data_IF_780971789559
#
_entry.id   IF_780971789559
#
_cell.length_a   1.000
_cell.length_b   1.000
_cell.length_c   1.000
_cell.angle_alpha   90.00
_cell.angle_beta   90.00
_cell.angle_gamma   90.00
#
_symmetry.space_group_name_H-M   'P 1'
#
loop_
_entity.id
_entity.type
_entity.pdbx_description
1 polymer ?
#
# COMPACT_ATOMS: atom_id res chain seq x y z
N UNK A 1 -11.03 10.60 -6.62
CA UNK A 1 -11.61 10.38 -5.78
C UNK A 1 -11.06 9.97 -3.94
N UNK A 2 -11.54 11.09 -2.91
CA UNK A 2 -11.10 10.81 -2.07
C UNK A 2 -11.41 10.56 -0.97
N UNK A 3 -12.23 9.92 -0.25
CA UNK A 3 -13.12 9.39 0.95
C UNK A 3 -12.25 9.50 2.16
N UNK A 4 -12.82 9.86 2.86
CA UNK A 4 -12.51 10.37 4.45
C UNK A 4 -11.08 11.47 4.06
N UNK A 5 -11.33 12.58 2.96
CA UNK A 5 -10.10 13.21 2.78
C UNK A 5 -9.80 14.34 4.14
N UNK A 6 -10.84 14.65 5.32
CA UNK A 6 -10.20 15.39 5.98
C UNK A 6 -9.67 16.74 5.53
N UNK A 7 -8.44 17.14 5.80
CA UNK A 7 -7.71 18.45 5.36
C UNK A 7 -7.35 18.61 4.05
N UNK A 8 -7.51 17.03 2.80
CA UNK A 8 -7.35 17.45 1.58
C UNK A 8 -5.96 16.39 1.28
N UNK A 9 -5.36 15.46 2.22
CA UNK A 9 -3.96 15.35 2.51
C UNK A 9 -3.30 14.97 1.50
N UNK A 10 -4.27 13.98 0.86
CA UNK A 10 -4.21 13.15 -0.71
C UNK A 10 -4.17 13.66 -2.28
N UNK A 11 -5.25 15.05 -2.09
CA UNK A 11 -5.16 16.07 -3.00
C UNK A 11 -4.33 16.62 -3.15
N UNK A 12 -3.41 17.46 -1.85
CA UNK A 12 -1.97 17.99 -1.86
C UNK A 12 -1.05 16.79 -2.45
N UNK A 13 -0.96 15.34 -2.17
CA UNK A 13 0.07 14.38 -2.16
C UNK A 13 -0.11 14.06 -3.58
N UNK A 14 -1.30 13.89 -4.40
CA UNK A 14 -1.40 13.89 -5.30
C UNK A 14 -1.43 15.28 -6.66
N UNK A 15 -1.23 16.22 -6.41
CA UNK A 15 -1.05 17.85 -6.86
C UNK A 15 0.36 17.75 -7.07
N UNK A 16 1.05 17.82 -5.79
CA UNK A 16 2.28 18.14 -5.65
C UNK A 16 3.01 16.78 -6.65
N UNK A 17 2.30 15.35 -7.15
CA UNK A 17 2.85 14.55 -8.21
C UNK A 17 2.85 14.67 -9.29
N UNK A 18 1.46 14.82 -9.71
CA UNK A 18 1.15 15.18 -11.49
C UNK A 18 0.74 16.15 -11.80
N UNK A 19 0.34 17.42 -11.06
CA UNK A 19 0.19 18.79 -11.16
C UNK A 19 -1.29 18.78 -11.77
N UNK A 20 -1.08 19.74 -12.69
CA UNK A 20 -1.88 19.81 -13.82
C UNK A 20 -2.57 18.77 -14.59
N UNK A 21 -1.85 17.33 -14.49
CA UNK A 21 -2.30 16.52 -15.01
C UNK A 21 -3.89 16.23 -14.51
N UNK A 22 -4.00 16.37 -13.52
CA UNK A 22 -5.04 15.69 -12.50
C UNK A 22 -6.05 16.63 -13.44
N UNK A 23 -7.39 16.42 -13.44
CA UNK A 23 -8.25 17.77 -14.00
C UNK A 23 -9.37 18.00 -12.91
N UNK A 24 -9.99 16.53 -12.16
CA UNK A 24 -10.74 17.22 -11.10
C UNK A 24 -10.50 16.11 -10.19
N UNK A 25 -10.63 16.76 -8.79
CA UNK A 25 -10.47 16.08 -7.37
C UNK A 25 -11.99 15.87 -6.52
N UNK A 26 -12.41 14.65 -6.43
CA UNK A 26 -13.38 14.91 -5.58
C UNK A 26 -13.26 14.49 -4.00
N UNK A 27 -13.46 15.18 -3.25
CA UNK A 27 -13.24 15.06 -1.47
C UNK A 27 -13.97 14.76 -1.30
N UNK A 28 -14.31 14.04 -0.16
CA UNK A 28 -15.59 13.26 0.53
C UNK A 28 -15.32 12.90 2.10
N UNK A 29 -15.77 13.94 2.49
CA UNK A 29 -15.90 14.06 4.26
C UNK A 29 -17.01 13.97 4.86
N UNK A 30 -17.24 13.13 5.82
CA UNK A 30 -18.39 13.30 6.51
C UNK A 30 -18.57 14.51 7.94
N UNK A 31 -17.83 15.24 7.75
CA UNK A 31 -17.56 16.29 8.61
C UNK A 31 -18.00 17.57 7.94
N UNK A 32 -18.72 18.54 7.55
CA UNK A 32 -18.71 19.66 7.36
C UNK A 32 -17.67 20.36 7.19
N UNK A 33 -17.37 20.60 8.62
CA UNK A 33 -15.89 21.02 9.16
C UNK A 33 -15.11 21.09 8.60
N UNK A 34 -15.05 19.75 8.46
CA UNK A 34 -13.31 19.03 7.48
C UNK A 34 -13.75 19.48 6.23
N UNK A 35 -14.39 19.80 5.44
CA UNK A 35 -14.69 20.19 4.64
C UNK A 35 -14.20 21.71 4.20
N UNK A 36 -14.79 22.37 5.14
CA UNK A 36 -14.54 24.18 5.44
C UNK A 36 -13.30 24.06 5.53
N UNK A 37 -12.76 23.61 6.89
CA UNK A 37 -11.28 23.76 6.95
C UNK A 37 -10.42 22.78 5.77
N UNK A 38 -10.65 22.24 5.16
CA UNK A 38 -9.95 21.65 3.72
C UNK A 38 -10.23 23.06 2.86
N UNK A 39 -11.00 23.43 2.06
CA UNK A 39 -11.27 24.56 1.66
C UNK A 39 -10.16 25.77 1.71
N UNK A 40 -10.35 26.35 3.38
CA UNK A 40 -9.59 27.08 4.14
C UNK A 40 -8.04 26.88 3.99
N UNK A 41 -7.81 25.77 4.06
CA UNK A 41 -6.22 25.42 3.58
C UNK A 41 -5.97 25.57 2.59
N UNK A 42 -7.11 25.26 1.47
CA UNK A 42 -6.71 25.27 -0.04
C UNK A 42 -6.59 26.85 -0.50
N UNK A 43 -7.34 27.32 -0.24
CA UNK A 43 -7.32 29.06 -0.16
C UNK A 43 -5.73 29.87 0.58
N UNK A 44 -4.94 29.06 0.94
CA UNK A 44 -4.02 29.67 2.04
C UNK A 44 -4.41 30.43 3.16
N UNK A 45 -5.68 29.77 3.72
CA UNK A 45 -6.12 30.17 5.08
C UNK A 45 -6.75 31.65 5.07
N UNK A 46 -6.80 32.09 3.65
CA UNK A 46 -8.08 33.41 3.70
C UNK A 46 -9.47 32.48 2.80
N UNK A 47 -10.62 32.78 3.51
CA UNK A 47 -11.83 33.30 2.68
C UNK A 47 -12.06 33.65 0.75
N UNK A 48 -11.36 34.80 0.93
CA UNK A 48 -10.99 35.23 -0.52
C UNK A 48 -9.39 35.16 -1.03
N UNK A 49 -8.51 34.12 -1.05
CA UNK A 49 -7.86 33.34 -1.51
C UNK A 49 -8.64 32.47 -2.20
N UNK A 50 -7.59 32.75 -3.84
CA UNK A 50 -7.81 31.32 -4.84
C UNK A 50 -7.12 30.19 -4.23
N UNK A 51 -7.91 29.18 -4.90
CA UNK A 51 -7.55 28.03 -4.84
C UNK A 51 -6.30 27.72 -4.89
N UNK A 52 -4.83 26.69 -4.40
CA UNK A 52 -3.80 26.49 -4.79
C UNK A 52 -4.36 25.54 -5.94
N UNK A 53 -5.24 24.32 -6.08
CA UNK A 53 -5.36 23.82 -6.57
C UNK A 53 -6.86 23.46 -7.13
N UNK A 54 -6.92 23.71 -8.64
CA UNK A 54 -8.07 23.76 -9.87
C UNK A 54 -8.93 22.62 -9.49
N UNK A 55 -10.13 22.42 -10.08
CA UNK A 55 -11.11 21.30 -9.96
C UNK A 55 -11.17 21.06 -9.08
N UNK A 56 -10.94 21.05 -7.60
CA UNK A 56 -11.43 20.31 -6.80
C UNK A 56 -12.92 21.15 -6.15
N UNK A 57 -13.77 19.84 -5.44
CA UNK A 57 -15.03 19.46 -5.16
C UNK A 57 -15.32 18.86 -3.99
N UNK A 58 -15.92 19.61 -2.68
CA UNK A 58 -16.23 18.68 -1.42
C UNK A 58 -17.67 18.61 -1.35
N UNK A 59 -17.64 17.45 -0.77
CA UNK A 59 -18.92 16.86 -0.55
C UNK A 59 -18.93 16.05 0.68
N UNK A 60 -20.21 16.00 1.43
CA UNK A 60 -20.51 15.15 2.53
C UNK A 60 -20.85 14.14 2.33
N UNK A 61 -21.62 13.54 1.31
CA UNK A 61 -21.59 12.21 1.03
C UNK A 61 -21.15 11.63 0.10
N UNK A 62 -21.08 10.35 -0.25
CA UNK A 62 -20.48 9.50 -1.39
C UNK A 62 -22.18 9.66 -2.61
N UNK A 63 -21.46 9.70 -3.92
CA UNK A 63 -22.17 10.17 -5.27
C UNK A 63 -23.05 8.55 -5.06
N UNK A 64 -24.47 8.55 -5.15
CA UNK A 64 -25.50 7.85 -4.77
C UNK A 64 -25.32 7.29 -6.38
N UNK A 65 -25.47 7.70 -7.03
CA UNK A 65 -25.37 7.20 -8.91
C UNK A 65 -24.05 6.07 -9.07
N UNK A 66 -24.20 4.93 -9.28
CA UNK A 66 -22.90 4.40 -9.58
C UNK A 66 -22.63 4.14 -10.93
N UNK A 67 -22.62 5.25 -11.70
CA UNK A 67 -22.72 5.21 -12.96
C UNK A 67 -21.21 6.02 -13.18
N UNK A 68 -20.79 7.04 -12.15
CA UNK A 68 -19.88 7.93 -11.96
C UNK A 68 -18.55 6.84 -11.07
N UNK A 69 -17.52 6.81 -12.23
CA UNK A 69 -16.44 6.05 -11.64
C UNK A 69 -15.05 7.18 -11.64
N UNK A 70 -14.11 6.80 -10.91
CA UNK A 70 -13.03 7.39 -10.66
C UNK A 70 -11.65 6.67 -11.10
N UNK A 71 -10.94 7.09 -11.92
CA UNK A 71 -9.64 6.74 -12.33
C UNK A 71 -9.02 6.09 -10.82
N UNK A 72 -8.60 6.89 -9.98
CA UNK A 72 -8.33 6.95 -8.44
C UNK A 72 -9.02 7.11 -7.90
N UNK A 73 -8.96 6.05 -6.68
CA UNK A 73 -9.91 6.35 -5.72
C UNK A 73 -9.07 5.75 -4.20
N UNK A 74 -8.91 6.70 -3.04
CA UNK A 74 -8.20 6.85 -2.35
C UNK A 74 -8.63 6.69 -0.88
N UNK A 75 -8.71 6.11 0.35
CA UNK A 75 -8.98 5.77 1.26
C UNK A 75 -8.01 6.27 2.32
N UNK A 76 -7.49 7.02 3.30
CA UNK A 76 -6.01 7.31 3.79
C UNK A 76 -6.61 7.50 5.25
N UNK A 77 -6.17 6.51 5.95
CA UNK A 77 -6.49 6.51 7.77
C UNK A 77 -8.27 6.46 7.96
N UNK A 78 -9.05 6.20 7.21
CA UNK A 78 -10.45 6.43 7.89
C UNK A 78 -11.27 5.36 7.51
N UNK A 79 -10.72 3.88 6.94
CA UNK A 79 -11.85 2.84 7.33
C UNK A 79 -11.61 2.90 8.46
N UNK A 80 -10.78 2.88 9.78
CA UNK A 80 -11.33 2.96 11.14
C UNK A 80 -11.68 3.20 11.58
N UNK A 81 -11.97 4.81 11.60
CA UNK A 81 -13.04 5.48 11.68
C UNK A 81 -14.79 5.00 11.97
N UNK A 82 -14.86 4.48 11.02
CA UNK A 82 -16.12 3.41 10.60
C UNK A 82 -16.52 2.70 11.74
N UNK A 83 -18.27 2.89 11.85
CA UNK A 83 -18.29 2.49 13.67
C UNK A 83 -18.06 0.39 13.50
N UNK A 84 -19.26 0.28 12.46
CA UNK A 84 -18.27 -1.93 12.47
C UNK A 84 -18.38 -2.24 11.13
N UNK A 85 -17.79 -3.26 11.30
CA UNK A 85 -17.59 -3.94 10.13
C UNK A 85 -18.59 -3.88 9.24
N UNK A 86 -20.45 -4.13 9.26
CA UNK A 86 -21.19 -3.82 8.16
C UNK A 86 -21.05 -2.45 7.28
N UNK A 87 -20.74 -1.36 7.75
CA UNK A 87 -20.31 -0.47 7.64
C UNK A 87 -19.24 -0.21 6.32
N UNK A 88 -18.45 -0.91 6.83
CA UNK A 88 -17.26 -0.91 6.63
C UNK A 88 -17.24 -1.53 5.25
N UNK A 89 -17.69 -2.77 4.96
CA UNK A 89 -17.93 -3.55 4.16
C UNK A 89 -18.83 -2.67 3.29
N UNK A 90 -20.02 -2.17 3.59
CA UNK A 90 -20.79 -1.32 2.62
C UNK A 90 -20.07 -0.45 1.88
N UNK A 91 -18.94 0.57 2.65
CA UNK A 91 -18.20 1.51 2.06
C UNK A 91 -17.30 1.13 1.20
N UNK A 92 -16.40 0.04 1.40
CA UNK A 92 -15.39 -0.84 0.62
C UNK A 92 -15.82 -1.49 -0.78
N UNK A 93 -17.18 -1.74 -0.75
CA UNK A 93 -17.82 -2.09 -1.71
C UNK A 93 -17.97 -1.11 -3.01
N UNK A 94 -18.48 0.25 -2.12
CA UNK A 94 -19.01 1.60 -2.67
C UNK A 94 -17.88 1.97 -3.47
N UNK A 95 -17.03 2.22 -2.58
CA UNK A 95 -15.32 2.58 -3.30
C UNK A 95 -15.01 1.86 -4.21
N UNK A 96 -15.13 0.35 -4.11
CA UNK A 96 -14.84 -0.56 -5.20
C UNK A 96 -15.58 -0.56 -6.61
N UNK A 97 -16.86 0.21 -6.53
CA UNK A 97 -17.86 0.40 -7.56
C UNK A 97 -17.52 2.03 -7.92
N UNK A 98 -16.91 2.71 -7.31
CA UNK A 98 -16.17 3.77 -7.80
C UNK A 98 -15.04 3.84 -8.70
N UNK A 99 -14.33 2.85 -8.59
CA UNK A 99 -13.02 2.19 -8.98
C UNK A 99 -13.16 2.13 -10.54
N UNK A 100 -12.57 3.14 -11.52
CA UNK A 100 -12.20 3.04 -12.80
C UNK A 100 -11.00 2.14 -13.02
N UNK A 101 -10.02 2.60 -12.31
CA UNK A 101 -8.31 2.41 -12.59
C UNK A 101 -7.67 1.64 -11.12
N UNK A 102 -7.26 2.65 -9.78
CA UNK A 102 -6.88 1.72 -8.98
C UNK A 102 -7.67 2.32 -7.25
N UNK A 103 -7.81 1.11 -6.59
CA UNK A 103 -8.36 1.53 -5.66
C UNK A 103 -6.79 1.10 -4.41
N UNK A 104 -6.96 2.49 -3.38
CA UNK A 104 -5.51 3.04 -3.27
C UNK A 104 -6.05 2.72 -0.83
N UNK A 105 -5.79 1.71 -0.71
CA UNK A 105 -6.30 1.93 1.14
C UNK A 105 -5.35 2.07 1.72
N UNK A 106 -4.91 3.07 2.61
CA UNK A 106 -3.81 3.21 3.70
C UNK A 106 -4.06 3.35 5.03
N UNK A 107 -3.86 3.06 6.16
CA UNK A 107 -4.33 2.67 7.29
C UNK A 107 -2.95 2.80 8.02
N UNK A 108 -3.49 2.81 9.21
CA UNK A 108 -1.96 3.01 10.75
C UNK A 108 -1.13 1.79 10.52
N UNK A 109 -0.32 1.75 10.65
CA UNK A 109 0.31 0.76 11.02
C UNK A 109 0.85 -0.20 11.78
N UNK A 110 -0.41 -0.66 12.64
CA UNK A 110 -0.51 -1.38 13.79
C UNK A 110 -1.26 -2.78 13.06
N UNK A 111 -1.62 -3.46 14.39
CA UNK A 111 -2.12 -4.59 14.11
C UNK A 111 -3.50 -4.77 13.61
N UNK A 112 -4.37 -3.68 14.14
CA UNK A 112 -5.67 -3.57 14.18
C UNK A 112 -5.87 -3.01 12.52
N UNK A 113 -5.16 -1.74 12.19
CA UNK A 113 -4.94 -1.19 10.44
C UNK A 113 -4.56 -2.43 9.12
N UNK A 114 -3.45 -3.49 10.11
CA UNK A 114 -3.91 -4.35 8.94
C UNK A 114 -4.92 -5.14 8.99
N UNK A 115 -5.08 -5.67 10.20
CA UNK A 115 -6.44 -6.17 9.76
C UNK A 115 -7.23 -5.79 9.08
N UNK A 116 -7.66 -4.62 9.18
CA UNK A 116 -8.72 -3.77 8.40
C UNK A 116 -8.04 -3.90 6.84
N UNK A 117 -7.11 -3.90 6.65
CA UNK A 117 -6.65 -4.23 4.92
C UNK A 117 -6.65 -5.54 4.54
N UNK A 118 -6.86 -6.62 5.47
CA UNK A 118 -6.83 -7.46 5.20
C UNK A 118 -8.24 -8.13 5.16
N UNK A 119 -9.16 -7.58 5.92
CA UNK A 119 -10.73 -7.55 5.61
C UNK A 119 -11.44 -6.98 4.28
N UNK A 120 -10.58 -5.94 3.55
CA UNK A 120 -10.98 -4.72 2.68
C UNK A 120 -10.41 -5.48 1.47
N UNK A 121 -8.97 -6.42 1.22
CA UNK A 121 -8.96 -7.25 0.81
C UNK A 121 -9.77 -8.63 0.10
N UNK A 122 -9.63 -9.01 1.20
CA UNK A 122 -11.22 -10.19 1.04
C UNK A 122 -12.81 -9.65 0.53
N UNK A 123 -13.13 -8.73 0.73
CA UNK A 123 -14.07 -7.96 0.28
C UNK A 123 -14.20 -7.41 -1.26
N UNK A 124 -12.88 -7.11 -1.41
CA UNK A 124 -12.58 -6.43 -2.59
C UNK A 124 -12.39 -8.01 -3.83
N UNK A 125 -11.73 -9.12 -3.62
CA UNK A 125 -11.47 -10.54 -4.03
C UNK A 125 -12.21 -11.30 -4.02
N UNK A 126 -13.34 -11.52 -2.87
CA UNK A 126 -13.88 -12.50 -2.99
C UNK A 126 -15.61 -12.46 -2.68
N UNK A 127 -15.45 -10.66 -2.37
CA UNK A 127 -17.15 -10.57 -2.80
C UNK A 127 -17.49 -10.60 -4.02
N UNK A 128 -18.34 -10.93 -4.27
CA UNK A 128 -19.32 -11.01 -5.36
C UNK A 128 -20.48 -9.29 -4.74
N UNK A 129 -20.29 -8.25 -5.94
CA UNK A 129 -21.42 -7.15 -5.70
C UNK A 129 -22.79 -8.19 -6.80
N UNK A 130 -23.61 -7.54 -5.94
CA UNK A 130 -24.93 -7.92 -6.59
C UNK A 130 -25.44 -7.26 -7.96
N UNK A 131 -24.63 -6.46 -8.01
CA UNK A 131 -24.72 -5.43 -8.83
C UNK A 131 -23.41 -5.29 -9.53
N UNK A 132 -22.96 -6.19 -10.94
CA UNK A 132 -21.76 -5.75 -11.29
C UNK A 132 -21.58 -4.49 -12.60
N UNK A 133 -20.87 -3.43 -11.89
CA UNK A 133 -21.15 -2.07 -13.05
C UNK A 133 -19.69 -2.67 -13.58
N UNK A 134 -18.56 -3.05 -13.09
CA UNK A 134 -17.43 -3.64 -14.23
C UNK A 134 -17.04 -5.43 -13.97
N UNK A 135 -17.02 -5.53 -14.95
CA UNK A 135 -16.68 -6.86 -14.90
C UNK A 135 -15.56 -7.50 -15.54
N UNK A 136 -14.38 -6.33 -14.95
CA UNK A 136 -13.04 -6.52 -15.00
C UNK A 136 -12.84 -6.91 -13.44
N UNK A 137 -12.28 -8.25 -13.18
CA UNK A 137 -11.51 -8.81 -12.14
C UNK A 137 -10.91 -7.90 -11.26
N UNK A 138 -10.89 -7.93 -10.03
CA UNK A 138 -9.85 -7.16 -9.01
C UNK A 138 -8.90 -8.56 -8.71
N UNK A 139 -7.76 -7.38 -8.80
CA UNK A 139 -6.79 -7.78 -8.85
C UNK A 139 -5.75 -6.58 -7.37
N UNK A 140 -5.09 -7.27 -6.28
CA UNK A 140 -3.86 -6.51 -5.69
C UNK A 140 -2.92 -5.84 -6.93
N UNK A 141 -2.48 -4.81 -6.67
CA UNK A 141 -1.62 -4.47 -7.48
C UNK A 141 -0.06 -4.26 -6.34
N UNK A 142 0.02 -3.81 -4.99
CA UNK A 142 0.60 -4.04 -3.78
C UNK A 142 -0.10 -4.02 -2.84
N UNK A 143 0.72 -3.86 -1.56
CA UNK A 143 2.32 -4.47 -1.47
C UNK A 143 2.52 -5.74 -2.00
N UNK A 144 1.30 -6.93 -1.73
CA UNK A 144 1.52 -8.29 -2.23
C UNK A 144 2.08 -8.34 -3.44
N UNK A 145 2.85 -8.95 -3.82
CA UNK A 145 3.52 -10.06 -5.52
C UNK A 145 2.71 -10.84 -5.74
N UNK A 146 1.64 -11.02 -5.45
CA UNK A 146 0.58 -11.87 -5.26
C UNK A 146 -0.35 -11.98 -5.01
N UNK A 147 -1.77 -13.03 -5.66
CA UNK A 147 -2.92 -12.91 -5.46
C UNK A 147 -3.62 -13.89 -4.06
N UNK A 148 -2.57 -14.79 -3.93
CA UNK A 148 -3.17 -15.84 -3.12
C UNK A 148 -3.12 -14.72 -1.69
N UNK A 149 -4.03 -16.17 -0.69
CA UNK A 149 -3.65 -15.36 1.01
C UNK A 149 -2.36 -14.64 1.74
N UNK A 150 -2.47 -14.19 2.23
CA UNK A 150 -1.27 -13.42 3.08
C UNK A 150 -0.46 -14.29 3.92
N UNK A 151 0.59 -14.36 3.66
CA UNK A 151 1.36 -15.57 4.46
C UNK A 151 1.28 -15.28 6.28
N UNK A 152 1.65 -13.57 6.37
CA UNK A 152 1.34 -13.05 7.52
C UNK A 152 0.39 -13.23 8.58
N UNK A 153 -0.86 -13.78 7.81
CA UNK A 153 -2.06 -14.27 8.60
C UNK A 153 -1.84 -15.50 9.04
N UNK A 154 -1.23 -16.02 8.45
CA UNK A 154 -0.90 -17.87 9.00
C UNK A 154 -0.21 -17.97 10.35
N UNK A 155 0.10 -16.60 11.51
CA UNK A 155 1.08 -16.97 12.51
C UNK A 155 -0.01 -16.70 13.30
N UNK A 156 0.06 -17.68 14.78
CA UNK A 156 -0.42 -17.45 16.24
C UNK A 156 -1.04 -16.27 16.43
N UNK A 157 0.02 -15.37 16.34
CA UNK A 157 -0.49 -13.75 16.44
C UNK A 157 0.25 -13.08 14.87
N UNK A 158 -1.01 -12.52 14.34
CA UNK A 158 -0.57 -11.49 12.94
C UNK A 158 0.37 -10.73 13.16
N UNK A 159 1.30 -10.89 12.21
CA UNK A 159 2.58 -9.57 12.10
C UNK A 159 1.96 -8.66 10.96
N UNK A 160 1.68 -7.40 11.11
CA UNK A 160 1.24 -6.39 10.72
C UNK A 160 2.45 -5.67 8.88
N UNK A 161 2.04 -6.18 8.25
CA UNK A 161 2.15 -6.03 6.76
C UNK A 161 2.96 -4.28 7.19
N UNK A 162 3.14 -3.59 7.29
CA UNK A 162 3.58 -2.38 8.12
C UNK A 162 4.94 -1.85 6.88
N UNK A 163 4.99 -0.49 6.46
CA UNK A 163 6.22 0.59 5.67
C UNK A 163 6.47 1.48 7.11
N UNK A 164 7.20 2.16 6.92
CA UNK A 164 7.89 3.27 7.38
C UNK A 164 8.10 4.40 6.20
N UNK A 165 7.83 5.83 6.20
CA UNK A 165 7.77 6.95 5.52
C UNK A 165 8.30 8.04 5.87
N UNK A 166 9.29 8.45 6.16
CA UNK A 166 10.27 9.33 6.86
C UNK A 166 9.53 10.77 6.18
N UNK A 167 9.21 11.75 7.16
CA UNK A 167 8.63 13.15 6.98
C UNK A 167 8.88 13.88 7.70
N UNK A 168 8.61 15.29 7.47
CA UNK A 168 8.85 16.55 8.52
C UNK A 168 7.86 17.32 9.15
N UNK A 169 7.74 16.82 10.43
CA UNK A 169 6.80 17.36 11.08
C UNK A 169 6.56 19.17 10.85
N UNK A 170 5.10 19.93 11.49
CA UNK A 170 5.14 21.10 11.83
C UNK A 170 5.94 21.85 12.54
N UNK A 171 7.03 22.56 13.01
CA UNK A 171 7.93 23.67 13.02
C UNK A 171 7.24 24.11 14.54
N UNK A 172 6.93 23.01 15.61
CA UNK A 172 6.89 23.52 16.46
C UNK A 172 7.89 23.11 17.76
N UNK A 173 8.26 23.81 18.67
CA UNK A 173 9.72 23.45 19.52
C UNK A 173 9.81 22.07 20.25
N UNK A 174 8.82 21.73 20.11
CA UNK A 174 8.30 19.63 20.85
C UNK A 174 9.18 18.75 19.89
N UNK A 175 8.66 19.46 18.50
CA UNK A 175 9.17 18.37 17.71
C UNK A 175 10.17 17.80 17.11
N UNK A 176 10.64 16.87 16.94
CA UNK A 176 12.10 16.81 16.13
C UNK A 176 11.96 17.23 14.62
N UNK A 177 13.12 17.44 14.14
CA UNK A 177 13.65 17.75 12.70
C UNK A 177 12.84 16.94 11.29
N UNK A 178 12.74 15.85 12.05
CA UNK A 178 12.46 14.57 11.03
C UNK A 178 11.68 13.54 12.10
N UNK A 179 10.99 12.75 11.55
CA UNK A 179 9.55 12.19 12.53
C UNK A 179 9.51 11.02 11.28
N UNK A 180 9.31 9.77 11.83
CA UNK A 180 8.64 8.39 10.64
C UNK A 180 7.32 8.18 11.38
N UNK A 181 6.86 7.38 10.22
CA UNK A 181 5.36 7.29 10.37
C UNK A 181 5.08 5.64 10.03
N UNK A 182 4.48 5.17 10.52
CA UNK A 182 4.73 3.38 10.33
C UNK A 182 2.76 3.43 10.06
N UNK A 183 2.98 2.91 8.39
CA UNK A 183 1.47 2.75 7.60
C UNK A 183 1.95 1.43 7.24
N UNK A 184 0.34 0.73 6.74
CA UNK A 184 -0.13 -0.20 5.87
C UNK A 184 -0.72 -0.12 4.61
N UNK A 185 -0.73 -0.18 3.78
CA UNK A 185 -1.41 -0.29 2.49
C UNK A 185 -2.02 -1.58 1.62
N UNK A 186 -2.92 -1.34 0.71
CA UNK A 186 -3.46 -2.24 -0.22
C UNK A 186 -3.86 -1.43 -1.07
N UNK A 187 -3.34 -1.82 -2.41
CA UNK A 187 -3.75 -1.00 -3.92
C UNK A 187 -4.43 -2.26 -4.39
N UNK A 188 -5.61 -1.79 -5.07
CA UNK A 188 -6.31 -2.78 -5.92
C UNK A 188 -6.08 -2.10 -7.41
N UNK A 189 -6.34 -3.24 -8.46
CA UNK A 189 -6.24 -2.35 -9.72
C UNK A 189 -7.97 -3.29 -10.41
N UNK A 190 -8.28 -2.78 -11.74
CA UNK A 190 -8.87 -3.62 -12.69
C UNK A 190 -8.50 -3.84 -13.38
N UNK A 191 -8.30 -5.24 -13.61
CA UNK A 191 -7.79 -6.02 -14.51
C UNK A 191 -6.48 -6.39 -14.23
N UNK A 192 -5.97 -7.02 -14.93
CA UNK A 192 -4.35 -7.20 -14.42
C UNK A 192 -3.60 -6.12 -15.25
N UNK A 193 -2.77 -5.94 -14.21
CA UNK A 193 -1.15 -4.76 -14.71
C UNK A 193 -0.55 -5.56 -15.42
N UNK A 194 -0.21 -5.16 -16.37
CA UNK A 194 0.90 -6.34 -17.23
C UNK A 194 2.19 -5.40 -16.70
N UNK A 195 2.81 -6.23 -15.86
CA UNK A 195 4.74 -5.86 -15.83
C UNK A 195 5.14 -7.35 -15.57
N UNK A 196 6.03 -7.28 -15.84
CA UNK A 196 7.06 -8.09 -15.69
C UNK A 196 7.27 -8.51 -14.14
N UNK A 197 7.96 -7.04 -13.70
CA UNK A 197 8.07 -6.86 -11.93
C UNK A 197 7.10 -7.14 -11.30
N UNK A 198 5.80 -7.65 -11.42
CA UNK A 198 5.10 -7.88 -10.56
C UNK A 198 5.16 -9.22 -9.76
N UNK A 199 6.43 -9.78 -10.10
CA UNK A 199 6.72 -11.14 -9.47
C UNK A 199 7.98 -10.76 -8.41
N UNK A 200 8.39 -9.60 -8.89
CA UNK A 200 9.74 -9.36 -7.54
C UNK A 200 9.02 -9.00 -6.37
N UNK A 201 9.68 -9.94 -5.16
CA UNK A 201 9.74 -10.25 -3.94
C UNK A 201 9.44 -8.75 -3.44
N UNK A 202 8.78 -8.69 -2.52
CA UNK A 202 8.77 -7.31 -1.63
C UNK A 202 9.76 -7.24 -0.16
N UNK A 203 10.25 -6.25 0.01
CA UNK A 203 10.88 -6.16 0.98
C UNK A 203 10.02 -6.04 2.17
N UNK A 204 9.80 -6.54 3.85
CA UNK A 204 8.57 -6.67 4.37
C UNK A 204 9.04 -6.22 5.95
N UNK A 205 10.61 -5.99 6.11
CA UNK A 205 11.15 -5.52 7.58
C UNK A 205 12.43 -5.02 6.98
N UNK A 206 12.96 -3.78 7.72
CA UNK A 206 14.35 -3.56 7.56
C UNK A 206 15.36 -4.58 6.80
N UNK A 207 16.13 -3.92 6.23
CA UNK A 207 17.06 -4.58 5.37
C UNK A 207 18.67 -4.24 6.41
N UNK A 208 19.16 -5.57 6.65
CA UNK A 208 20.10 -5.47 7.60
C UNK A 208 21.37 -5.79 6.79
N UNK A 209 22.49 -4.49 6.62
CA UNK A 209 23.74 -4.31 5.81
C UNK A 209 24.49 -4.75 6.52
N UNK A 210 25.25 -6.05 6.54
CA UNK A 210 26.88 -6.11 6.82
C UNK A 210 27.73 -6.49 6.10
N UNK A 211 28.71 -6.31 6.59
CA UNK A 211 30.34 -6.85 6.01
C UNK A 211 29.67 -8.45 4.86
N UNK A 212 29.74 -8.04 3.81
CA UNK A 212 29.98 -8.74 2.53
C UNK A 212 28.13 -9.62 2.14
N UNK A 213 27.54 -9.43 3.56
CA UNK A 213 26.20 -9.83 2.94
C UNK A 213 24.73 -8.69 3.67
N UNK A 214 24.13 -9.08 3.19
CA UNK A 214 22.29 -8.35 3.35
C UNK A 214 21.67 -9.14 3.51
N UNK A 215 20.76 -9.00 5.28
CA UNK A 215 19.69 -9.97 5.31
C UNK A 215 18.51 -9.25 4.64
N UNK A 216 17.86 -9.82 4.44
CA UNK A 216 16.28 -9.61 3.42
C UNK A 216 15.19 -10.00 3.86
N UNK A 217 13.95 -9.96 4.50
CA UNK A 217 12.78 -10.54 5.04
C UNK A 217 12.01 -9.97 3.92
N UNK A 218 11.67 -10.78 2.80
CA UNK A 218 11.14 -10.86 1.95
C UNK A 218 9.19 -11.40 1.86
N UNK A 219 8.28 -11.01 1.31
CA UNK A 219 7.17 -11.51 0.74
C UNK A 219 7.42 -11.96 -0.78
N UNK A 220 6.92 -13.11 -1.61
CA UNK A 220 7.44 -13.40 -2.43
C UNK A 220 6.25 -13.95 -3.77
N UNK A 221 5.99 -14.23 -4.74
CA UNK A 221 5.46 -14.37 -5.74
C UNK A 221 4.29 -15.70 -5.59
N UNK A 222 5.26 -16.84 -5.03
CA UNK A 222 4.68 -17.81 -4.27
C UNK A 222 3.56 -17.72 -3.03
N UNK A 223 3.22 -16.92 -2.38
CA UNK A 223 2.77 -16.50 -1.22
C UNK A 223 3.46 -16.92 -0.40
N UNK A 224 4.95 -17.20 -0.48
CA UNK A 224 5.62 -17.67 1.31
C UNK A 224 6.56 -16.03 1.65
N UNK A 225 7.19 -16.41 2.62
CA UNK A 225 7.91 -15.53 3.45
C UNK A 225 9.14 -15.94 3.49
N UNK A 226 10.18 -15.32 2.88
CA UNK A 226 11.47 -15.88 2.97
C UNK A 226 12.55 -14.77 3.69
N UNK A 227 13.66 -15.89 4.46
CA UNK A 227 14.61 -15.02 4.98
C UNK A 227 16.50 -15.02 4.56
N UNK A 228 16.17 -13.89 3.29
CA UNK A 228 17.32 -14.34 2.43
C UNK A 228 18.50 -13.83 2.63
N UNK A 229 19.41 -14.43 2.52
CA UNK A 229 20.99 -13.57 2.83
C UNK A 229 21.74 -13.29 1.57
N UNK A 230 21.53 -11.94 0.52
CA UNK A 230 22.38 -11.85 -0.19
C UNK A 230 23.46 -11.77 0.00
N UNK A 231 24.47 -12.15 -1.08
CA UNK A 231 25.76 -11.74 -1.29
C UNK A 231 26.59 -11.67 -2.31
N UNK A 232 27.55 -10.86 -2.66
CA UNK A 232 27.78 -10.82 -4.17
C UNK A 232 28.19 -11.93 -5.04
N UNK A 233 29.01 -12.69 -4.16
CA UNK A 233 29.55 -14.31 -4.65
C UNK A 233 28.66 -15.60 -5.27
N UNK A 234 27.09 -15.00 -3.88
CA UNK A 234 26.10 -16.38 -4.57
C UNK A 234 25.40 -16.04 -5.27
N UNK A 235 24.86 -14.44 -5.33
CA UNK A 235 24.13 -13.88 -6.08
C UNK A 235 24.15 -12.99 -6.69
N UNK A 236 25.39 -13.15 -6.90
CA UNK A 236 26.06 -11.45 -8.32
C UNK A 236 25.99 -10.22 -7.63
N UNK A 237 27.25 -9.39 -8.34
CA UNK A 237 27.43 -8.02 -7.72
C UNK A 237 25.87 -7.20 -7.59
N UNK A 238 25.19 -7.44 -8.80
CA UNK A 238 24.68 -6.45 -9.22
C UNK A 238 23.07 -6.65 -8.05
N UNK A 239 22.37 -7.89 -7.61
CA UNK A 239 21.82 -8.06 -7.09
C UNK A 239 22.05 -7.39 -5.59
N UNK A 240 23.30 -7.87 -5.37
CA UNK A 240 23.95 -7.35 -3.93
C UNK A 240 24.07 -6.34 -3.97
N UNK A 241 24.23 -5.29 -4.77
CA UNK A 241 24.28 -3.55 -4.64
C UNK A 241 23.07 -3.44 -4.90
N UNK A 242 21.88 -3.65 -5.43
CA UNK A 242 20.60 -3.48 -5.14
C UNK A 242 19.87 -4.15 -3.54
N UNK A 243 20.23 -5.23 -3.36
CA UNK A 243 20.18 -5.56 -2.03
C UNK A 243 20.44 -4.63 -0.77
N UNK A 244 21.72 -4.19 -0.57
CA UNK A 244 22.56 -2.83 0.14
C UNK A 244 21.84 -1.74 -0.29
N UNK A 245 21.22 -1.13 -1.12
CA UNK A 245 20.63 -0.08 -1.61
C UNK A 245 19.04 0.18 -0.86
N UNK A 246 18.39 -0.94 -0.45
CA UNK A 246 17.21 -1.11 -0.85
C UNK A 246 16.50 -0.94 0.97
N UNK A 247 15.22 -0.31 0.81
CA UNK A 247 14.55 0.31 1.71
C UNK A 247 13.57 -1.16 2.15
N UNK A 248 12.47 -0.32 3.30
CA UNK A 248 11.67 -1.22 3.74
C UNK A 248 10.50 -0.62 2.87
N UNK A 249 10.41 -1.58 1.79
CA UNK A 249 8.89 -2.04 1.27
C UNK A 249 9.48 -1.70 -0.43
N UNK A 250 10.88 -1.95 -0.37
CA UNK A 250 11.32 -2.22 -2.29
C UNK A 250 11.27 -3.63 -2.39
N UNK A 251 10.91 -3.44 -4.02
CA UNK A 251 10.96 -4.61 -5.07
C UNK A 251 12.41 -4.96 -5.15
N UNK A 252 12.45 -6.21 -5.08
CA UNK A 252 14.25 -6.84 -4.85
C UNK A 252 13.93 -7.36 -6.27
N UNK A 253 14.91 -7.00 -7.37
CA UNK A 253 14.61 -8.01 -8.41
C UNK A 253 15.70 -9.35 -8.32
N UNK A 254 14.45 -10.75 -7.95
CA UNK A 254 15.56 -11.63 -7.18
C UNK A 254 14.35 -12.62 -7.87
N UNK A 255 14.74 -13.22 -8.64
CA UNK A 255 13.86 -14.70 -9.10
C UNK A 255 14.54 -15.34 -8.00
N UNK A 256 13.92 -16.12 -6.97
CA UNK A 256 13.77 -16.80 -5.73
C UNK A 256 14.05 -18.05 -6.60
N UNK A 257 14.84 -18.39 -6.88
CA UNK A 257 14.95 -20.04 -7.33
C UNK A 257 14.86 -20.57 -6.26
N UNK A 258 13.31 -21.45 -5.39
CA UNK A 258 12.80 -22.42 -4.77
C UNK A 258 14.37 -23.81 -5.21
N UNK A 259 14.96 -24.26 -3.59
CA UNK A 259 16.12 -24.67 -3.49
C UNK A 259 17.25 -24.60 -3.82
N UNK A 260 18.03 -24.42 -2.68
CA UNK A 260 19.85 -24.70 -2.93
C UNK A 260 19.53 -26.10 -2.15
N UNK A 261 19.55 -26.99 -3.13
CA UNK A 261 20.30 -28.21 -2.12
C UNK A 261 21.22 -28.27 -1.09
N UNK A 262 20.30 -28.54 0.47
CA UNK A 262 21.84 -28.64 1.91
C UNK A 262 22.94 -29.59 1.10
N UNK A 263 23.91 -28.90 1.03
CA UNK A 263 25.29 -29.03 0.93
C UNK A 263 25.89 -30.06 2.38
N UNK A 264 24.72 -31.30 2.98
CA UNK A 264 24.95 -31.88 3.62
C UNK A 264 25.04 -33.06 3.34
N UNK A 265 26.12 -33.31 2.46
CA UNK A 265 26.56 -34.83 2.34
C UNK A 265 28.56 -34.62 1.93
N UNK A 266 29.38 -34.49 2.81
CA UNK A 266 30.19 -34.78 2.58
C UNK A 266 30.55 -36.43 3.94
N UNK A 267 31.60 -37.44 3.08
CA UNK A 267 32.34 -37.87 3.55
C UNK A 267 31.67 -39.72 4.19
N UNK A 268 31.56 -40.50 3.33
CA UNK A 268 31.67 -41.44 3.47
C UNK A 268 31.71 -42.53 2.06
N UNK A 269 33.24 -42.26 2.03
CA UNK A 269 33.92 -43.58 0.92
C UNK A 269 35.61 -43.65 0.35
N UNK A 270 36.13 -43.77 2.02
CA UNK A 270 37.21 -44.34 1.44
C UNK A 270 38.05 -44.84 2.72
N UNK A 271 37.70 -46.01 2.83
CA UNK A 271 38.49 -47.11 3.49
C UNK A 271 38.29 -48.41 2.89
N UNK A 272 38.78 -48.78 1.98
CA UNK A 272 39.00 -50.13 1.44
C UNK A 272 40.05 -50.59 0.61
N UNK A 273 41.14 -50.73 1.02
CA UNK A 273 42.79 -51.20 0.55
C UNK A 273 43.03 -51.79 1.76
#
# INVERSE_FOLDING_TARGET
MDFGSGVGSVSWAAHGIWGNKLKEYMCIDSSSSMNTLSELVLRGGSDKGEMHISGIHFRQFLPVSPKVQFDLVVSAYSLNELPNFAEREKIIQTLWRKTGGFLVLVENGTREGYQLLMEARDIVLKGGDKEVWDHRPAYVFAPCPHQLECPKLAGRLPLPCNFMQKYQPLRFSWNPSVAWEKFSYMIFSRGPVGDNDSQWPRVIGPVLCRPRHVHCKMCCSDGKLHHDIITAKRHGKDLYRCARNSEWGDRLPAMISSSCPDKTQFDEKESSS
#
